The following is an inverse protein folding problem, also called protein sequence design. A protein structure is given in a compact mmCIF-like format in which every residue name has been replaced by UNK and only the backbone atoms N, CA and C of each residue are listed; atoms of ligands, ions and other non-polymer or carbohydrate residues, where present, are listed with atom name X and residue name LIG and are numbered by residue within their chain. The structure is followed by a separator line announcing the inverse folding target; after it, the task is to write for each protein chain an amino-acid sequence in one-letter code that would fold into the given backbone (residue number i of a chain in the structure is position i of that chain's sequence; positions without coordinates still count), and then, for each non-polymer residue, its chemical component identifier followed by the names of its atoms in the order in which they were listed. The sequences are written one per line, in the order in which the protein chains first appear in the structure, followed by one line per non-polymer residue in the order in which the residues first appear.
data_IF_694616044730
#
_entry.id   IF_694616044730
#
_cell.length_a   1.000
_cell.length_b   1.000
_cell.length_c   1.000
_cell.angle_alpha   90.00
_cell.angle_beta   90.00
_cell.angle_gamma   90.00
#
_symmetry.space_group_name_H-M   'P 1'
#
loop_
_entity.id
_entity.type
_entity.pdbx_description
1 polymer ?
#
# COMPACT_ATOMS: atom_id res chain seq x y z
N UNK A 1 -37.83 -20.58 -57.29
CA UNK A 1 -37.83 -19.37 -57.75
C UNK A 1 -36.50 -18.13 -57.47
N UNK A 2 -35.95 -17.53 -58.25
CA UNK A 2 -34.78 -16.51 -58.16
C UNK A 2 -35.54 -15.37 -56.26
N UNK A 3 -36.34 -14.73 -56.58
CA UNK A 3 -37.08 -13.91 -55.44
C UNK A 3 -37.04 -14.64 -54.08
N UNK A 4 -37.58 -15.98 -53.57
CA UNK A 4 -37.27 -16.46 -52.32
C UNK A 4 -35.84 -16.79 -52.17
N UNK A 5 -34.81 -16.98 -53.18
CA UNK A 5 -33.19 -16.80 -52.65
C UNK A 5 -32.69 -15.43 -52.24
N UNK A 6 -33.38 -14.31 -52.99
CA UNK A 6 -33.17 -13.47 -52.87
C UNK A 6 -33.59 -12.64 -51.26
N UNK A 7 -34.86 -13.09 -50.89
CA UNK A 7 -35.52 -12.63 -50.00
C UNK A 7 -35.14 -13.30 -48.45
N UNK A 8 -34.62 -14.96 -48.93
CA UNK A 8 -33.78 -15.67 -47.89
C UNK A 8 -32.65 -14.77 -47.49
N UNK A 9 -31.37 -14.48 -48.24
CA UNK A 9 -30.40 -13.58 -48.71
C UNK A 9 -30.48 -12.31 -47.33
N UNK A 10 -31.98 -11.61 -47.73
CA UNK A 10 -32.26 -10.70 -46.88
C UNK A 10 -31.69 -10.90 -45.91
N UNK A 11 -32.99 -12.10 -45.14
CA UNK A 11 -33.08 -12.42 -43.92
C UNK A 11 -31.90 -12.72 -43.00
N UNK A 12 -30.76 -13.22 -43.64
CA UNK A 12 -29.69 -13.92 -43.26
C UNK A 12 -28.74 -12.60 -43.17
N UNK A 13 -28.42 -11.87 -44.07
CA UNK A 13 -27.97 -10.69 -44.17
C UNK A 13 -28.35 -9.52 -42.35
N UNK A 14 -29.77 -9.29 -42.25
CA UNK A 14 -30.08 -8.85 -41.34
C UNK A 14 -30.28 -9.50 -40.30
N UNK A 15 -29.93 -10.49 -40.13
CA UNK A 15 -29.67 -11.46 -39.00
C UNK A 15 -28.14 -10.84 -38.30
N UNK A 16 -27.10 -10.78 -39.22
CA UNK A 16 -25.71 -10.76 -39.10
C UNK A 16 -25.84 -9.54 -38.93
N UNK A 17 -26.00 -8.24 -39.44
CA UNK A 17 -26.09 -7.11 -39.24
C UNK A 17 -26.76 -7.14 -37.45
N UNK A 18 -27.55 -7.42 -37.22
CA UNK A 18 -28.58 -7.36 -35.73
C UNK A 18 -27.49 -8.07 -34.87
N UNK A 19 -26.55 -9.43 -35.36
CA UNK A 19 -25.73 -9.86 -34.11
C UNK A 19 -24.51 -8.15 -34.18
N UNK A 20 -24.35 -7.93 -35.10
CA UNK A 20 -22.67 -7.07 -35.26
C UNK A 20 -23.35 -6.11 -34.32
N UNK A 21 -24.43 -5.43 -34.18
CA UNK A 21 -24.50 -4.28 -33.51
C UNK A 21 -24.67 -4.86 -32.15
N UNK A 22 -25.13 -6.10 -31.52
CA UNK A 22 -25.82 -6.65 -30.01
C UNK A 22 -24.10 -6.61 -29.32
N UNK A 23 -23.35 -7.61 -30.59
CA UNK A 23 -21.82 -7.43 -30.04
C UNK A 23 -20.75 -6.06 -29.89
N UNK A 24 -21.60 -5.09 -30.90
CA UNK A 24 -20.81 -3.62 -30.32
C UNK A 24 -21.38 -3.26 -29.42
N UNK A 25 -22.37 -3.24 -28.91
CA UNK A 25 -23.16 -2.50 -27.72
C UNK A 25 -22.41 -3.54 -26.40
N UNK A 26 -22.49 -4.49 -26.80
CA UNK A 26 -21.77 -5.78 -25.41
C UNK A 26 -20.28 -5.37 -25.28
N UNK A 27 -19.60 -4.97 -26.55
CA UNK A 27 -17.94 -4.87 -26.33
C UNK A 27 -18.37 -3.18 -25.41
N UNK A 28 -18.81 -2.22 -25.98
CA UNK A 28 -19.29 -0.77 -25.52
C UNK A 28 -19.65 -0.50 -23.96
N UNK A 29 -20.75 -1.57 -23.70
CA UNK A 29 -20.71 -1.96 -22.32
C UNK A 29 -19.91 -2.37 -21.45
N UNK A 30 -19.00 -3.35 -22.06
CA UNK A 30 -17.49 -3.93 -21.33
C UNK A 30 -16.44 -2.79 -21.06
N UNK A 31 -16.55 -2.03 -22.26
CA UNK A 31 -15.35 -0.73 -21.68
C UNK A 31 -15.70 0.32 -20.94
N UNK A 32 -17.30 0.28 -20.78
CA UNK A 32 -17.84 1.05 -19.55
C UNK A 32 -17.57 0.42 -18.26
N UNK A 33 -17.88 -0.43 -18.28
CA UNK A 33 -17.59 -1.32 -16.96
C UNK A 33 -16.10 -1.13 -16.17
N UNK A 34 -14.98 -2.10 -17.63
CA UNK A 34 -13.90 -2.13 -17.07
C UNK A 34 -12.98 -0.18 -16.93
N UNK A 35 -13.82 0.84 -17.18
CA UNK A 35 -13.32 2.09 -17.06
C UNK A 35 -14.20 2.48 -15.80
N UNK A 36 -15.18 1.89 -15.25
CA UNK A 36 -15.77 2.28 -13.94
C UNK A 36 -15.38 1.62 -13.10
N UNK A 37 -14.42 0.42 -13.10
CA UNK A 37 -13.64 -0.22 -12.36
C UNK A 37 -12.26 0.38 -12.11
N UNK A 38 -11.56 0.88 -13.26
CA UNK A 38 -10.73 1.30 -13.38
C UNK A 38 -10.76 2.45 -12.24
N UNK A 39 -11.66 3.36 -12.51
CA UNK A 39 -11.95 4.55 -11.51
C UNK A 39 -12.04 4.27 -10.20
N UNK A 40 -12.75 3.15 -9.82
CA UNK A 40 -12.96 2.95 -8.55
C UNK A 40 -11.57 2.49 -7.79
N UNK A 41 -10.96 1.60 -8.55
CA UNK A 41 -9.32 1.01 -8.52
C UNK A 41 -8.70 2.42 -8.03
N UNK A 42 -8.49 3.43 -8.70
CA UNK A 42 -7.38 3.81 -8.81
C UNK A 42 -8.03 5.06 -7.18
N UNK A 43 -9.61 5.38 -7.06
CA UNK A 43 -9.79 5.86 -6.10
C UNK A 43 -9.20 5.06 -4.31
N UNK A 44 -9.49 3.96 -4.57
CA UNK A 44 -9.13 2.92 -3.43
C UNK A 44 -7.49 3.12 -2.91
N UNK A 45 -6.67 3.21 -4.25
CA UNK A 45 -5.42 3.23 -4.22
C UNK A 45 -4.76 4.67 -3.20
N UNK A 46 -5.43 5.50 -3.51
CA UNK A 46 -5.02 6.66 -3.09
C UNK A 46 -5.56 7.27 -1.32
N UNK A 47 -6.83 6.01 -1.27
CA UNK A 47 -7.40 5.86 -0.05
C UNK A 47 -6.57 5.02 1.12
N UNK A 48 -5.70 4.09 0.21
CA UNK A 48 -5.30 3.20 1.08
C UNK A 48 -3.58 3.06 1.47
N UNK A 49 -2.79 4.25 0.63
CA UNK A 49 -1.63 4.99 0.83
C UNK A 49 -1.68 6.09 2.00
N UNK A 50 -2.99 6.47 2.11
CA UNK A 50 -3.58 7.20 3.48
C UNK A 50 -4.31 6.53 4.91
N UNK A 51 -4.03 5.46 4.68
CA UNK A 51 -5.02 4.56 5.61
C UNK A 51 -6.75 4.81 5.68
N UNK A 52 -6.98 5.23 4.45
CA UNK A 52 -8.56 5.96 4.48
C UNK A 52 -9.23 5.07 3.46
N UNK A 53 -8.94 3.79 2.69
CA UNK A 53 -9.33 3.27 1.74
C UNK A 53 -10.63 3.31 1.70
N UNK A 54 -11.39 2.44 3.03
CA UNK A 54 -12.68 2.10 2.84
C UNK A 54 -13.50 3.36 2.76
N UNK A 55 -12.91 4.71 3.15
CA UNK A 55 -13.46 6.15 2.96
C UNK A 55 -13.67 6.26 1.43
N UNK A 56 -12.04 6.45 0.89
CA UNK A 56 -12.27 6.54 -0.35
C UNK A 56 -13.40 5.83 -1.52
N UNK A 57 -13.30 4.95 -0.99
CA UNK A 57 -14.03 3.90 -1.67
C UNK A 57 -15.43 3.86 -1.62
N UNK A 58 -16.18 4.21 -0.36
CA UNK A 58 -17.45 4.46 0.22
C UNK A 58 -17.73 6.02 -1.04
N UNK A 59 -17.07 6.67 -0.91
CA UNK A 59 -17.31 8.59 -1.36
C UNK A 59 -17.41 7.41 -3.68
N UNK A 60 -16.40 6.97 -3.93
CA UNK A 60 -16.64 6.67 -5.08
C UNK A 60 -17.18 6.07 -5.75
N UNK A 61 -18.34 4.78 -4.84
CA UNK A 61 -18.79 4.41 -4.92
C UNK A 61 -20.51 4.73 -4.67
N UNK A 62 -20.54 6.22 -4.30
CA UNK A 62 -21.52 7.07 -4.41
C UNK A 62 -21.84 8.57 -5.06
N UNK A 63 -20.91 8.21 -5.27
CA UNK A 63 -20.69 9.93 -6.60
C UNK A 63 -19.87 9.57 -7.43
N UNK A 64 -19.54 10.63 -8.43
CA UNK A 64 -19.39 10.62 -9.69
C UNK A 64 -17.94 11.55 -9.56
N UNK A 65 -16.99 10.89 -8.27
CA UNK A 65 -15.76 11.87 -7.79
C UNK A 65 -14.99 11.46 -8.33
N UNK A 66 -13.70 11.55 -9.21
CA UNK A 66 -12.18 11.13 -9.31
C UNK A 66 -11.07 11.24 -8.48
N UNK A 67 -10.44 9.93 -8.28
CA UNK A 67 -9.54 9.93 -7.22
C UNK A 67 -8.52 11.31 -6.85
N UNK A 68 -8.64 12.31 -7.86
CA UNK A 68 -7.95 13.71 -7.37
C UNK A 68 -8.85 14.29 -6.24
N UNK A 69 -10.49 14.13 -6.66
CA UNK A 69 -11.15 14.89 -6.06
C UNK A 69 -11.10 13.73 -4.55
N UNK A 70 -11.02 12.84 -4.51
CA UNK A 70 -11.31 12.31 -3.55
C UNK A 70 -9.95 11.90 -2.68
N UNK A 71 -8.90 12.67 -3.21
CA UNK A 71 -7.60 12.77 -2.57
C UNK A 71 -7.25 14.41 -2.08
N UNK A 72 -8.27 15.01 -2.33
CA UNK A 72 -8.31 16.49 -1.94
C UNK A 72 -9.68 16.23 -0.55
N UNK A 73 -10.70 15.39 -0.22
CA UNK A 73 -11.28 15.26 0.80
C UNK A 73 -11.00 14.34 1.84
N UNK A 74 -10.41 13.62 1.43
CA UNK A 74 -9.42 12.51 2.31
C UNK A 74 -8.94 13.35 3.69
N UNK A 75 -7.99 14.42 3.52
CA UNK A 75 -7.65 14.66 4.79
C UNK A 75 -8.57 15.07 6.14
N UNK A 76 -9.89 15.36 5.91
CA UNK A 76 -10.74 15.56 6.76
C UNK A 76 -11.54 14.82 7.45
N UNK A 77 -11.30 13.54 6.97
CA UNK A 77 -11.95 11.76 7.20
C UNK A 77 -11.09 11.00 8.40
N UNK A 78 -11.44 10.67 9.03
CA UNK A 78 -11.03 9.60 9.89
C UNK A 78 -9.87 8.80 9.28
N UNK A 79 -9.36 8.40 9.77
CA UNK A 79 -8.58 7.09 9.23
C UNK A 79 -9.35 5.64 9.48
N UNK A 80 -9.33 4.86 8.82
CA UNK A 80 -10.27 3.45 8.42
C UNK A 80 -9.79 2.62 9.91
N UNK A 81 -10.65 2.00 10.81
CA UNK A 81 -10.62 1.32 11.71
C UNK A 81 -10.76 0.18 11.03
N UNK A 82 -10.18 -1.20 11.81
CA UNK A 82 -10.27 -2.39 10.68
C UNK A 82 -11.62 -2.83 11.27
N UNK A 83 -12.64 -2.53 12.26
CA UNK A 83 -13.77 -3.19 12.62
C UNK A 83 -14.96 -2.18 11.94
N UNK A 84 -15.24 -1.55 11.30
CA UNK A 84 -15.73 0.12 11.09
C UNK A 84 -16.34 -0.63 9.58
N UNK A 85 -16.01 -1.16 8.84
CA UNK A 85 -16.92 -1.62 7.34
C UNK A 85 -17.76 -2.43 7.75
N UNK A 86 -17.79 -3.41 8.53
CA UNK A 86 -19.26 -4.17 8.78
C UNK A 86 -20.21 -3.68 9.78
N UNK A 87 -19.87 -2.25 10.24
CA UNK A 87 -20.75 -2.03 11.19
C UNK A 87 -22.00 -0.59 10.45
N UNK A 88 -21.29 -0.09 9.29
CA UNK A 88 -21.73 0.60 8.41
C UNK A 88 -22.68 0.10 7.04
N UNK A 89 -23.64 0.03 7.01
CA UNK A 89 -24.21 -0.51 5.69
C UNK A 89 -23.82 0.43 4.70
N UNK A 90 -22.96 -0.15 3.28
CA UNK A 90 -22.68 0.20 2.15
C UNK A 90 -23.87 1.05 1.61
N UNK A 91 -23.69 2.26 1.39
CA UNK A 91 -24.68 3.11 0.63
C UNK A 91 -25.03 2.77 -0.46
N UNK A 92 -26.81 2.63 -0.51
CA UNK A 92 -27.08 2.34 -1.94
C UNK A 92 -26.87 2.50 -3.32
N UNK A 93 -26.36 1.66 -4.40
CA UNK A 93 -26.25 2.02 -5.95
C UNK A 93 -26.20 3.63 -6.35
N UNK A 94 -25.28 4.20 -6.75
CA UNK A 94 -25.58 5.44 -6.87
C UNK A 94 -26.04 5.75 -8.58
N UNK A 95 -27.25 6.15 -8.85
CA UNK A 95 -27.99 6.04 -10.44
C UNK A 95 -27.38 6.95 -10.95
N UNK A 96 -26.07 7.31 -11.47
CA UNK A 96 -25.12 8.02 -12.17
C UNK A 96 -24.09 7.49 -13.19
N UNK A 97 -24.04 7.95 -14.57
CA UNK A 97 -23.65 6.94 -15.51
C UNK A 97 -24.22 6.35 -16.53
N UNK A 98 -23.61 5.24 -17.08
CA UNK A 98 -23.92 4.71 -18.02
C UNK A 98 -24.69 3.27 -17.13
N UNK A 99 -25.61 2.05 -17.69
CA UNK A 99 -26.09 1.32 -17.48
C UNK A 99 -25.28 -0.15 -16.92
N UNK A 100 -24.12 0.19 -17.64
CA UNK A 100 -22.83 -1.00 -17.48
C UNK A 100 -22.23 -0.29 -15.92
N UNK A 101 -21.68 0.82 -16.21
CA UNK A 101 -21.18 1.51 -14.95
C UNK A 101 -21.63 1.61 -13.47
N UNK A 102 -23.22 1.71 -13.59
CA UNK A 102 -24.27 1.24 -12.75
C UNK A 102 -24.25 -0.49 -12.23
N UNK A 103 -24.04 -1.51 -12.88
CA UNK A 103 -24.07 -2.79 -13.17
C UNK A 103 -22.67 -2.66 -12.71
N UNK A 104 -21.51 -2.56 -12.89
CA UNK A 104 -20.63 -2.55 -12.18
C UNK A 104 -20.29 -2.00 -10.77
N UNK A 105 -20.29 -1.26 -10.34
CA UNK A 105 -20.82 -0.39 -9.19
C UNK A 105 -21.58 -1.33 -7.92
N UNK A 106 -22.81 -2.21 -8.23
CA UNK A 106 -23.89 -3.13 -7.81
C UNK A 106 -23.18 -4.61 -7.66
N UNK A 107 -22.28 -4.87 -8.66
CA UNK A 107 -21.50 -6.16 -8.66
C UNK A 107 -20.54 -5.78 -7.45
N UNK A 108 -19.64 -4.80 -7.31
CA UNK A 108 -18.96 -4.32 -6.73
C UNK A 108 -19.28 -4.47 -4.88
N UNK A 109 -20.00 -3.56 -5.04
CA UNK A 109 -20.75 -3.59 -3.98
C UNK A 109 -21.69 -4.71 -3.10
N UNK A 110 -22.24 -5.42 -3.99
CA UNK A 110 -22.16 -7.26 -3.53
C UNK A 110 -21.52 -7.90 -3.07
N UNK A 111 -20.47 -7.99 -3.76
CA UNK A 111 -18.57 -8.60 -3.36
C UNK A 111 -18.53 -7.96 -1.65
N UNK A 112 -18.61 -6.81 -1.48
CA UNK A 112 -18.02 -5.83 -0.22
C UNK A 112 -19.54 -6.61 0.71
N UNK A 113 -20.45 -6.52 0.32
CA UNK A 113 -21.55 -6.74 1.39
C UNK A 113 -21.69 -8.42 1.72
N UNK A 114 -20.65 -8.95 0.91
CA UNK A 114 -20.70 -10.53 1.72
C UNK A 114 -20.05 -10.61 3.13
N UNK A 115 -20.94 -11.41 3.95
CA UNK A 115 -20.86 -11.70 5.25
C UNK A 115 -19.50 -12.17 5.07
N UNK A 116 -18.90 -13.04 4.50
CA UNK A 116 -17.30 -13.29 4.15
C UNK A 116 -16.04 -12.47 4.02
N UNK A 117 -16.83 -11.35 3.32
CA UNK A 117 -15.96 -10.11 3.16
C UNK A 117 -15.71 -9.37 5.26
N UNK A 118 -16.10 -9.81 5.86
CA UNK A 118 -16.15 -8.94 7.28
C UNK A 118 -14.78 -9.72 7.60
N UNK A 119 -13.91 -8.52 7.69
CA UNK A 119 -12.92 -9.13 8.49
C UNK A 119 -11.83 -9.50 7.64
N UNK A 120 -11.98 -9.61 6.16
CA UNK A 120 -11.48 -9.77 4.86
C UNK A 120 -11.61 -8.78 4.19
N UNK A 121 -11.49 -7.60 4.24
CA UNK A 121 -11.93 -6.46 3.64
C UNK A 121 -11.28 -5.92 2.10
N UNK A 122 -10.10 -5.94 2.77
CA UNK A 122 -9.06 -5.31 2.02
C UNK A 122 -8.77 -6.69 0.48
N UNK A 123 -9.09 -7.91 1.56
CA UNK A 123 -9.36 -8.84 0.06
C UNK A 123 -10.28 -8.70 -0.69
N UNK A 124 -11.28 -8.88 -0.27
CA UNK A 124 -12.74 -8.14 -0.61
C UNK A 124 -12.92 -7.37 -1.97
N UNK A 125 -11.74 -6.21 -1.83
CA UNK A 125 -11.37 -5.42 -2.51
C UNK A 125 -10.96 -5.60 -3.82
N UNK A 126 -9.70 -6.19 -3.17
CA UNK A 126 -8.68 -6.82 -4.13
C UNK A 126 -9.65 -7.74 -5.47
N UNK A 127 -10.66 -8.49 -4.63
CA UNK A 127 -11.47 -9.75 -5.49
C UNK A 127 -12.16 -8.57 -6.59
N UNK A 128 -12.87 -7.87 -5.55
CA UNK A 128 -13.91 -6.67 -6.53
C UNK A 128 -13.16 -6.07 -7.73
N UNK A 129 -12.09 -5.04 -7.30
CA UNK A 129 -11.76 -4.43 -8.42
C UNK A 129 -10.79 -4.93 -9.11
N UNK A 130 -9.90 -5.39 -8.69
CA UNK A 130 -8.84 -6.27 -10.07
C UNK A 130 -9.21 -7.60 -10.03
N UNK A 131 -10.31 -8.65 -9.67
CA UNK A 131 -10.61 -9.50 -10.59
C UNK A 131 -11.45 -9.29 -11.43
N UNK A 132 -11.46 -9.60 -12.74
CA UNK A 132 -12.58 -9.54 -13.26
C UNK A 132 -13.74 -9.36 -13.71
N UNK A 133 -14.79 -8.72 -14.64
CA UNK A 133 -15.69 -8.39 -14.69
C UNK A 133 -16.72 -9.41 -14.68
N UNK A 134 -16.22 -11.00 -14.58
CA UNK A 134 -16.98 -12.08 -14.79
C UNK A 134 -17.19 -12.27 -13.36
N UNK A 135 -16.39 -12.02 -12.21
CA UNK A 135 -16.44 -12.64 -11.00
C UNK A 135 -17.65 -12.39 -10.46
N UNK A 136 -18.23 -13.18 -10.13
CA UNK A 136 -19.78 -13.24 -9.15
C UNK A 136 -19.67 -13.17 -7.84
N UNK A 137 -20.34 -12.34 -7.00
CA UNK A 137 -20.29 -12.74 -5.69
C UNK A 137 -20.43 -13.74 -5.24
N UNK A 138 -21.16 -14.77 -5.22
CA UNK A 138 -21.18 -16.15 -5.05
C UNK A 138 -20.02 -17.05 -5.21
N UNK A 139 -19.15 -16.45 -6.22
CA UNK A 139 -17.24 -16.73 -6.58
C UNK A 139 -16.43 -16.11 -5.67
N UNK A 140 -16.84 -14.83 -5.22
CA UNK A 140 -16.26 -13.86 -4.52
C UNK A 140 -16.36 -14.49 -2.95
N UNK A 141 -17.75 -15.32 -2.62
CA UNK A 141 -17.45 -15.74 -1.49
C UNK A 141 -17.16 -16.91 -1.00
N UNK A 142 -17.01 -17.48 -1.85
CA UNK A 142 -15.77 -18.90 -1.67
C UNK A 142 -14.77 -18.73 -1.83
N UNK A 143 -14.02 -17.96 -2.54
CA UNK A 143 -12.59 -17.35 -2.54
C UNK A 143 -12.47 -16.75 -0.88
N UNK A 144 -13.25 -15.57 -0.43
CA UNK A 144 -12.72 -15.29 0.86
C UNK A 144 -13.33 -16.36 1.89
N UNK A 145 -13.89 -17.18 2.08
CA UNK A 145 -13.85 -18.39 3.01
C UNK A 145 -12.89 -18.65 3.07
N UNK A 146 -12.15 -18.58 2.45
CA UNK A 146 -10.17 -19.55 2.57
C UNK A 146 -9.56 -18.90 2.27
N UNK A 147 -9.85 -17.94 2.93
CA UNK A 147 -8.95 -16.54 3.61
C UNK A 147 -8.63 -16.49 4.82
N UNK A 148 -7.18 -15.85 5.21
CA UNK A 148 -6.86 -15.95 6.57
C UNK A 148 -7.96 -14.70 7.10
N UNK A 149 -8.76 -14.03 7.83
CA UNK A 149 -9.13 -13.04 9.09
C UNK A 149 -8.25 -11.69 8.87
N UNK A 150 -8.28 -10.36 8.35
CA UNK A 150 -7.56 -9.54 9.15
C UNK A 150 -6.96 -9.17 10.05
N UNK A 151 -5.36 -9.13 11.05
CA UNK A 151 -5.92 -9.25 12.11
C UNK A 151 -6.07 -7.71 12.27
N UNK A 152 -7.06 -7.69 13.19
CA UNK A 152 -7.43 -5.82 13.95
C UNK A 152 -5.64 -4.76 13.98
N UNK A 153 -5.70 -4.04 13.02
CA UNK A 153 -4.56 -2.73 12.92
C UNK A 153 -4.29 -2.75 14.45
N UNK A 154 -3.31 -3.19 15.38
CA UNK A 154 -3.29 -2.23 16.55
C UNK A 154 -3.19 -0.56 16.37
N UNK A 155 -3.64 -0.11 17.55
CA UNK A 155 -3.66 1.63 17.03
C UNK A 155 -2.58 2.17 17.48
N UNK A 156 -2.07 3.16 16.98
CA UNK A 156 -1.14 4.06 17.61
C UNK A 156 -0.71 4.00 19.07
N UNK A 157 -1.81 4.03 20.19
CA UNK A 157 -1.64 3.97 21.63
C UNK A 157 -1.29 2.39 22.17
N UNK A 158 -1.97 1.78 21.35
CA UNK A 158 -1.78 0.43 21.73
C UNK A 158 -0.46 -0.56 21.35
N UNK A 159 0.19 0.28 20.37
CA UNK A 159 1.59 0.09 19.75
C UNK A 159 2.56 0.29 20.47
N UNK A 160 2.20 1.45 20.93
CA UNK A 160 2.81 2.78 22.25
C UNK A 160 2.97 2.13 23.69
N UNK A 161 1.28 1.55 23.81
CA UNK A 161 1.34 0.67 25.14
C UNK A 161 2.04 -0.57 25.09
N UNK A 162 1.76 -1.64 24.07
CA UNK A 162 2.53 -2.99 24.08
C UNK A 162 4.44 -2.79 24.21
N UNK A 163 4.69 -1.58 23.37
CA UNK A 163 5.99 -0.96 23.70
C UNK A 163 6.11 -0.59 24.77
N UNK A 164 5.58 0.10 25.74
CA UNK A 164 5.68 0.15 27.10
C UNK A 164 5.71 -0.99 28.30
N UNK A 165 5.04 -1.61 27.50
CA UNK A 165 5.21 -3.08 28.04
C UNK A 165 5.57 -3.96 28.26
N UNK A 166 6.70 -4.10 26.89
CA UNK A 166 7.10 -4.77 26.45
C UNK A 166 8.88 -4.00 26.82
N UNK A 167 9.20 -2.92 27.05
CA UNK A 167 10.05 -2.14 28.28
C UNK A 167 9.31 -2.84 29.75
N UNK A 168 9.44 -4.12 29.89
CA UNK A 168 10.63 -3.93 31.41
C UNK A 168 11.15 -2.66 31.60
N UNK A 169 11.11 -1.50 32.23
CA UNK A 169 11.84 -0.28 32.76
C UNK A 169 12.95 -0.12 32.45
N UNK A 170 12.81 0.65 31.18
CA UNK A 170 13.96 1.42 30.76
C UNK A 170 14.27 1.99 32.17
N UNK A 171 14.78 2.27 33.45
CA UNK A 171 14.33 2.91 34.55
C UNK A 171 14.91 2.70 35.87
N UNK A 172 14.08 1.00 36.38
CA UNK A 172 13.40 0.76 37.02
C UNK A 172 14.75 0.04 37.95
N UNK A 173 16.11 0.07 37.16
CA UNK A 173 17.22 -0.78 37.79
C UNK A 173 18.06 0.64 38.16
N UNK A 174 17.64 1.73 38.17
CA UNK A 174 18.23 3.37 38.47
C UNK A 174 18.07 3.41 39.96
N UNK A 175 19.06 2.44 40.59
CA UNK A 175 19.50 3.49 41.87
C UNK A 175 19.59 4.42 41.16
N UNK A 176 19.12 5.66 42.26
CA UNK A 176 18.54 7.32 42.79
C UNK A 176 20.08 7.85 42.20
N UNK A 177 20.41 8.48 41.33
CA UNK A 177 21.21 9.56 41.18
C UNK A 177 22.42 8.67 40.10
N UNK A 178 21.97 9.29 38.72
CA UNK A 178 23.06 9.30 37.95
C UNK A 178 22.75 10.29 36.55
N UNK A 179 22.93 11.25 36.83
CA UNK A 179 22.55 12.93 36.03
C UNK A 179 22.24 12.55 34.06
N UNK A 180 22.00 13.39 33.84
CA UNK A 180 21.12 12.64 32.41
C UNK A 180 22.71 12.72 31.41
N UNK A 181 23.58 13.44 31.70
CA UNK A 181 24.83 12.95 31.22
C UNK A 181 25.67 11.79 31.47
N UNK A 182 25.23 11.06 32.50
CA UNK A 182 25.92 9.83 32.41
C UNK A 182 24.76 8.62 31.88
N UNK A 183 23.57 8.97 31.66
CA UNK A 183 22.53 7.99 31.47
C UNK A 183 22.42 8.12 29.45
N UNK A 184 22.75 9.31 29.39
CA UNK A 184 23.18 9.59 27.72
C UNK A 184 24.12 8.39 27.04
N UNK A 185 24.98 8.69 28.25
CA UNK A 185 26.67 7.79 27.71
C UNK A 185 26.83 6.77 27.81
N UNK A 186 25.73 5.99 28.83
CA UNK A 186 25.96 4.45 29.16
C UNK A 186 24.57 4.26 27.60
N UNK A 187 23.21 4.86 27.32
CA UNK A 187 22.64 4.81 26.50
C UNK A 187 23.84 4.23 24.70
N UNK A 188 24.40 5.36 24.54
CA UNK A 188 25.23 5.34 23.92
C UNK A 188 26.23 4.20 23.74
N UNK A 189 26.42 3.60 24.97
CA UNK A 189 27.49 2.75 25.58
C UNK A 189 26.34 0.96 24.87
N UNK A 190 25.44 1.12 25.50
CA UNK A 190 24.41 -0.05 25.27
C UNK A 190 24.20 0.02 23.57
N UNK A 191 23.74 1.27 22.87
CA UNK A 191 23.26 0.87 21.16
C UNK A 191 24.58 0.47 20.51
N UNK A 192 25.95 0.94 20.78
CA UNK A 192 27.33 0.63 20.41
C UNK A 192 27.59 -0.65 20.39
N UNK A 193 27.41 -1.23 21.53
CA UNK A 193 27.53 -2.60 21.80
C UNK A 193 26.66 -3.88 21.14
N UNK A 194 25.25 -2.69 21.02
CA UNK A 194 24.67 -4.02 20.18
C UNK A 194 24.37 -3.94 19.05
N UNK A 195 25.11 -3.11 18.09
CA UNK A 195 25.18 -2.67 16.83
C UNK A 195 26.28 -3.75 16.45
N UNK A 196 27.40 -3.48 17.46
CA UNK A 196 28.46 -4.62 17.58
C UNK A 196 28.46 -6.34 17.56
N UNK A 197 27.54 -6.63 18.51
CA UNK A 197 27.12 -7.79 18.32
C UNK A 197 26.15 -8.47 17.09
N UNK A 198 25.18 -7.36 16.73
CA UNK A 198 24.75 -7.76 15.13
C UNK A 198 25.72 -7.93 13.80
N UNK A 199 27.06 -7.33 14.47
CA UNK A 199 27.69 -7.44 13.02
C UNK A 199 28.96 -8.62 13.64
N UNK A 200 28.93 -9.68 14.69
CA UNK A 200 29.26 -10.63 14.57
C UNK A 200 30.58 -10.47 15.38
N UNK A 201 30.87 -9.46 15.99
CA UNK A 201 32.26 -8.70 16.29
C UNK A 201 32.08 -9.11 17.96
N UNK A 202 33.31 -10.10 18.40
CA UNK A 202 33.17 -11.08 19.63
C UNK A 202 33.41 -9.51 20.56
N UNK A 203 33.12 -9.99 22.06
CA UNK A 203 33.45 -8.86 22.96
C UNK A 203 34.71 -8.84 23.00
N UNK A 204 35.47 -7.15 22.74
CA UNK A 204 36.57 -7.06 22.19
C UNK A 204 37.06 -6.03 24.36
N UNK A 205 37.89 -7.52 24.65
CA UNK A 205 38.44 -7.26 25.67
C UNK A 205 39.53 -5.86 25.88
N UNK A 206 39.13 -5.20 26.59
CA UNK A 206 39.11 -3.41 26.66
C UNK A 206 40.92 -3.63 27.48
N UNK A 207 42.02 -3.55 26.47
CA UNK A 207 43.09 -3.46 26.58
C UNK A 207 43.21 -1.50 26.23
N UNK A 208 43.60 -0.75 27.11
CA UNK A 208 43.87 0.60 26.84
C UNK A 208 44.58 1.04 25.99
N UNK A 209 44.45 1.72 25.02
CA UNK A 209 45.62 2.22 23.93
C UNK A 209 44.27 3.07 22.96
N UNK A 210 44.90 4.34 22.50
CA UNK A 210 44.10 5.04 20.88
C UNK A 210 43.77 4.22 19.95
N UNK A 211 42.74 3.46 19.64
CA UNK A 211 42.66 2.67 18.45
C UNK A 211 42.61 3.68 17.16
N UNK A 212 43.70 3.39 16.84
CA UNK A 212 44.15 3.62 15.25
C UNK A 212 43.54 2.31 14.32
N UNK A 213 42.53 3.43 13.38
CA UNK A 213 41.99 2.20 12.57
C UNK A 213 42.74 2.05 11.36
N UNK A 214 43.11 0.81 11.25
CA UNK A 214 44.16 0.65 10.11
C UNK A 214 43.21 -0.01 9.48
N UNK A 215 42.70 0.96 8.28
CA UNK A 215 41.84 0.99 6.79
C UNK A 215 42.61 0.52 5.68
N UNK A 216 43.91 -0.56 6.07
CA UNK A 216 44.78 -1.37 5.29
C UNK A 216 44.09 -2.39 4.69
N UNK A 217 43.33 -2.81 4.47
CA UNK A 217 42.86 -3.97 4.25
C UNK A 217 43.84 -4.68 2.27
N UNK A 218 44.80 -5.64 2.27
CA UNK A 218 45.93 -5.84 1.31
C UNK A 218 45.12 -5.96 0.01
N UNK A 219 45.02 -4.96 -0.38
CA UNK A 219 45.29 -4.90 -2.61
C UNK A 219 44.22 -4.53 -3.07
N UNK A 220 43.35 -3.07 -2.44
CA UNK A 220 42.40 -2.48 -3.31
C UNK A 220 43.05 -1.45 -4.23
N UNK A 221 43.59 -1.57 -5.38
CA UNK A 221 44.42 0.06 -6.36
C UNK A 221 42.61 1.07 -6.42
N UNK A 222 41.85 1.08 -5.62
CA UNK A 222 40.84 1.79 -5.96
C UNK A 222 41.11 3.73 -5.10
N UNK A 223 42.10 3.09 -4.24
CA UNK A 223 42.28 4.69 -3.34
C UNK A 223 43.79 4.38 -3.01
N UNK A 224 44.11 5.86 -4.12
CA UNK A 224 45.60 6.21 -4.12
C UNK A 224 46.10 6.26 -3.12
N UNK A 225 47.77 6.47 -3.18
CA UNK A 225 48.68 6.12 -1.95
C UNK A 225 48.52 7.18 -1.30
N UNK A 226 49.23 6.97 0.16
CA UNK A 226 48.92 7.96 1.13
C UNK A 226 49.59 9.29 0.87
N UNK A 227 50.46 9.10 -0.84
CA UNK A 227 51.34 10.12 -1.37
C UNK A 227 50.41 11.06 -1.84
N UNK A 228 49.58 10.11 -2.67
CA UNK A 228 48.41 10.90 -3.45
C UNK A 228 47.37 11.59 -2.52
N UNK A 229 46.89 11.57 -1.33
CA UNK A 229 46.53 11.89 -0.33
C UNK A 229 47.33 12.88 0.27
N UNK A 230 48.22 13.32 0.62
CA UNK A 230 49.03 14.15 1.27
C UNK A 230 49.10 15.08 0.18
N UNK A 231 49.43 14.94 -1.21
CA UNK A 231 49.18 15.91 -2.31
C UNK A 231 47.63 16.34 -2.46
N UNK A 232 46.91 15.74 -2.21
CA UNK A 232 45.32 16.14 -2.25
C UNK A 232 45.51 17.48 -0.99
N UNK A 233 45.70 17.42 -0.04
CA UNK A 233 45.34 18.15 0.95
C UNK A 233 46.73 19.16 1.20
N UNK A 234 47.48 19.03 0.65
CA UNK A 234 48.45 20.16 -0.06
C UNK A 234 48.23 21.29 -1.04
N UNK A 235 47.48 20.93 -2.20
CA UNK A 235 46.61 21.76 -2.80
C UNK A 235 45.30 22.09 -2.44
N UNK A 236 45.06 21.71 -1.67
CA UNK A 236 43.77 22.14 -0.66
C UNK A 236 44.18 23.12 -0.13
N UNK A 237 44.88 23.11 0.90
CA UNK A 237 45.62 24.52 1.57
C UNK A 237 45.97 25.30 0.68
N UNK A 238 47.22 25.07 -0.11
CA UNK A 238 47.27 25.92 -0.90
C UNK A 238 46.06 26.99 -2.29
N UNK A 239 44.82 26.73 -1.90
CA UNK A 239 43.59 26.93 -2.60
C UNK A 239 42.63 28.02 -1.79
N UNK A 240 43.53 28.12 -0.01
CA UNK A 240 42.32 28.67 0.75
C UNK A 240 42.87 30.31 0.68
N UNK A 241 44.20 30.34 0.20
CA UNK A 241 44.82 31.69 0.29
C UNK A 241 44.61 32.83 -0.78
N UNK A 242 43.58 32.48 -1.48
CA UNK A 242 43.06 33.24 -2.70
C UNK A 242 41.49 33.73 -2.94
N UNK A 243 41.12 34.34 -1.87
CA UNK A 243 39.72 34.59 -2.12
C UNK A 243 39.39 35.68 -0.66
#
# INVERSE_FOLDING_TARGET
TGAARHAERRGVLGEIEAEEIREAEAAAARVDADAERARLLAIWRTGRDRDRGIAALRMGLTAPVTARAVEALLPGVEPDQSNQFAVDPMPGAAAFGTDAARAERERIRRILALPEARGRFAAAVVLALEGGGDLTAEMAASLLAGMPMEAPRQTGAEILAARAAGMTEFGADMQPRQTAKEATREGWRRAVAAANASIGAGPAVSAGGPVVLDLAGPGDPSFGTQADLDRALAAAKAGVGRT
#
